data_IF_094274761518
#
_entry.id   IF_094274761518
#
_cell.length_a   1.000
_cell.length_b   1.000
_cell.length_c   1.000
_cell.angle_alpha   90.00
_cell.angle_beta   90.00
_cell.angle_gamma   90.00
#
_symmetry.space_group_name_H-M   'P 1'
#
loop_
_entity.id
_entity.type
_entity.pdbx_description
1 polymer ?
#
# COMPACT_ATOMS: atom_id res chain seq x y z
N UNK A 1 1.53 -2.47 16.50
CA UNK A 1 0.52 -3.02 17.86
C UNK A 1 -1.26 -1.56 16.90
N UNK A 2 -1.89 -2.38 16.76
CA UNK A 2 -3.22 -1.68 15.95
C UNK A 2 -3.31 -0.62 16.86
N UNK A 3 -3.88 0.41 15.91
CA UNK A 3 -3.79 1.76 16.73
C UNK A 3 -5.29 2.20 16.92
N UNK A 4 -6.02 1.41 16.97
CA UNK A 4 -7.51 1.75 17.05
C UNK A 4 -8.29 0.20 16.92
N UNK A 5 -9.46 0.15 17.55
CA UNK A 5 -10.19 -0.84 17.83
C UNK A 5 -10.62 -1.60 16.61
N UNK A 6 -10.50 -3.42 16.10
CA UNK A 6 -10.86 -3.81 15.16
C UNK A 6 -13.03 -3.48 14.44
N UNK A 7 -12.96 -2.55 14.06
CA UNK A 7 -14.07 -2.55 12.94
C UNK A 7 -14.04 -2.51 11.67
N UNK A 8 -15.14 -3.06 10.75
CA UNK A 8 -14.97 -3.12 9.49
C UNK A 8 -14.59 -1.87 8.79
N UNK A 9 -14.72 -0.62 9.17
CA UNK A 9 -14.69 0.67 8.54
C UNK A 9 -13.30 1.43 9.10
N UNK A 10 -12.87 0.69 9.88
CA UNK A 10 -11.10 0.60 10.47
C UNK A 10 -10.25 -0.56 9.23
N UNK A 11 -10.43 -1.17 8.65
CA UNK A 11 -10.20 -2.29 7.87
C UNK A 11 -9.36 -1.38 6.39
N UNK A 12 -8.49 -1.93 6.15
CA UNK A 12 -8.29 -1.68 4.55
C UNK A 12 -9.32 -3.05 3.45
N UNK A 13 -9.23 -2.20 2.98
CA UNK A 13 -8.82 -1.08 2.01
C UNK A 13 -9.69 0.44 1.74
N UNK A 14 -8.99 1.64 2.26
CA UNK A 14 -10.24 2.47 2.07
C UNK A 14 -10.60 2.58 0.79
N UNK A 15 -11.68 2.96 0.51
CA UNK A 15 -12.28 3.40 -0.98
C UNK A 15 -12.76 5.26 -1.14
N UNK A 16 -12.15 5.54 -2.03
CA UNK A 16 -12.13 7.26 -2.27
C UNK A 16 -13.01 6.84 -3.80
N UNK A 17 -14.00 6.96 -3.98
CA UNK A 17 -14.61 6.55 -5.89
C UNK A 17 -13.68 5.25 -6.12
N UNK A 18 -13.27 5.50 -7.45
CA UNK A 18 -12.02 4.85 -8.03
C UNK A 18 -10.58 3.97 -7.31
N UNK A 19 -10.07 5.25 -6.28
CA UNK A 19 -8.84 5.65 -5.92
C UNK A 19 -9.36 4.89 -4.37
N UNK A 20 -8.45 3.42 -4.44
CA UNK A 20 -8.25 2.56 -3.22
C UNK A 20 -6.50 2.52 -2.97
N UNK A 21 -6.63 2.29 -1.39
CA UNK A 21 -5.49 2.59 -0.17
C UNK A 21 -5.16 2.25 1.17
N UNK A 22 -4.09 1.40 0.73
CA UNK A 22 -3.78 0.54 2.20
C UNK A 22 -2.54 1.21 2.56
N UNK A 23 -2.31 0.86 4.06
CA UNK A 23 -0.99 1.43 5.01
C UNK A 23 -0.48 -0.13 5.32
N UNK A 24 0.66 -0.37 5.87
CA UNK A 24 1.07 -0.73 6.68
C UNK A 24 2.54 -0.46 7.61
N UNK A 25 1.92 -0.35 8.74
CA UNK A 25 2.70 0.60 9.74
C UNK A 25 1.95 1.64 10.32
N UNK A 26 2.34 2.75 11.25
CA UNK A 26 1.94 3.44 11.96
C UNK A 26 2.62 4.74 11.94
N UNK A 27 1.62 6.08 12.12
CA UNK A 27 1.93 7.30 11.87
C UNK A 27 2.37 7.47 13.54
N UNK A 28 3.63 7.89 13.84
CA UNK A 28 4.11 8.28 15.44
C UNK A 28 3.39 9.68 15.81
N UNK A 29 2.75 9.43 17.30
CA UNK A 29 2.28 10.19 18.04
C UNK A 29 0.88 10.65 17.32
N UNK A 30 -0.13 10.06 16.30
CA UNK A 30 -0.74 10.42 15.64
C UNK A 30 -2.17 10.51 16.08
N UNK A 31 -2.66 10.44 17.42
CA UNK A 31 -3.38 10.80 18.75
C UNK A 31 -3.16 12.42 19.05
N UNK A 32 -2.01 12.54 18.99
CA UNK A 32 -1.58 13.91 19.69
C UNK A 32 -2.09 14.76 18.70
N UNK A 33 -1.65 14.31 17.01
CA UNK A 33 -1.90 15.00 15.84
C UNK A 33 -3.51 15.26 15.15
N UNK A 34 -4.01 14.58 15.25
CA UNK A 34 -5.43 13.57 14.67
C UNK A 34 -5.94 15.23 14.62
N UNK A 35 -6.40 15.91 15.32
CA UNK A 35 -7.21 17.31 15.16
C UNK A 35 -6.82 18.11 14.39
N UNK A 36 -5.31 18.28 14.25
CA UNK A 36 -4.63 19.31 13.29
C UNK A 36 -4.48 18.90 11.94
N UNK A 37 -4.56 17.77 11.81
CA UNK A 37 -4.49 16.40 10.85
C UNK A 37 -5.96 16.73 9.86
N UNK A 38 -7.02 17.02 10.79
CA UNK A 38 -8.26 16.43 10.22
C UNK A 38 -8.62 18.50 9.49
N UNK A 39 -8.29 19.44 10.53
CA UNK A 39 -8.46 20.82 10.13
C UNK A 39 -7.50 21.07 8.86
N UNK A 40 -6.76 19.71 8.34
CA UNK A 40 -6.09 19.93 7.00
C UNK A 40 -7.05 19.33 6.03
N UNK A 41 -7.54 18.91 6.13
CA UNK A 41 -8.29 18.19 5.12
C UNK A 41 -9.38 18.41 4.26
N UNK A 42 -9.37 18.37 3.15
CA UNK A 42 -10.99 19.22 2.70
C UNK A 42 -12.15 18.46 2.83
N UNK A 43 -13.26 19.55 2.95
CA UNK A 43 -14.38 19.05 3.22
C UNK A 43 -15.04 17.66 2.99
N UNK A 44 -14.44 17.13 1.56
CA UNK A 44 -15.13 16.21 0.59
C UNK A 44 -14.54 15.07 1.48
N UNK A 45 -12.84 14.91 1.85
CA UNK A 45 -12.43 14.19 2.22
C UNK A 45 -12.31 14.04 3.86
N UNK A 46 -13.07 14.70 4.50
CA UNK A 46 -12.88 14.74 6.04
C UNK A 46 -14.75 13.70 5.99
N UNK A 47 -15.68 14.41 5.19
CA UNK A 47 -17.03 13.88 5.46
C UNK A 47 -16.78 11.91 4.80
N UNK A 48 -15.38 11.98 4.18
CA UNK A 48 -15.36 10.48 3.79
C UNK A 48 -14.58 9.59 4.72
N UNK A 49 -13.86 10.29 5.95
CA UNK A 49 -13.69 9.36 7.43
C UNK A 49 -14.62 8.82 8.14
N UNK A 50 -14.45 7.31 8.05
CA UNK A 50 -15.70 6.58 9.20
C UNK A 50 -15.31 6.76 10.23
N UNK A 51 -13.85 5.67 10.23
CA UNK A 51 -12.61 5.51 11.48
C UNK A 51 -12.18 6.21 11.93
N UNK A 52 -11.11 5.87 12.64
CA UNK A 52 -10.44 6.87 13.61
C UNK A 52 -8.76 5.83 13.62
N UNK A 53 -8.25 5.32 12.29
CA UNK A 53 -7.08 4.81 12.38
C UNK A 53 -6.44 5.86 11.47
N UNK A 54 -5.00 5.91 11.87
CA UNK A 54 -4.14 7.21 11.06
C UNK A 54 -4.09 6.79 9.39
N UNK A 55 -4.17 5.32 9.19
CA UNK A 55 -4.81 5.17 7.93
C UNK A 55 -5.36 5.43 7.20
N UNK A 56 -6.32 5.79 7.54
CA UNK A 56 -7.69 6.22 6.84
C UNK A 56 -7.45 7.57 7.00
N UNK A 57 -6.92 8.54 8.01
CA UNK A 57 -6.89 10.44 7.74
C UNK A 57 -5.28 10.23 6.99
N UNK A 58 -4.64 9.41 6.66
CA UNK A 58 -3.30 9.61 5.74
C UNK A 58 -4.12 9.58 4.17
N UNK A 59 -5.21 8.36 4.40
CA UNK A 59 -5.89 7.83 2.65
C UNK A 59 -6.38 9.41 2.63
N UNK A 60 -7.41 10.07 3.40
CA UNK A 60 -7.64 11.51 3.73
C UNK A 60 -7.42 12.59 2.94
N UNK A 61 -5.90 12.42 3.63
CA UNK A 61 -5.30 13.77 3.43
C UNK A 61 -4.77 13.46 2.19
N UNK A 62 -3.91 12.02 1.32
CA UNK A 62 -3.83 12.48 -0.24
C UNK A 62 -4.72 12.54 -1.15
N UNK A 63 -5.69 12.34 -0.69
CA UNK A 63 -7.21 12.69 -1.56
C UNK A 63 -7.16 14.38 -1.53
N UNK A 64 -6.70 14.70 -0.50
CA UNK A 64 -6.93 16.13 -0.15
C UNK A 64 -6.03 17.04 -1.05
N UNK A 65 -5.07 16.36 -0.96
CA UNK A 65 -3.73 16.53 -2.43
C UNK A 65 -3.71 16.52 -3.96
N UNK A 66 -4.46 15.23 -4.13
CA UNK A 66 -5.08 15.22 -5.16
C UNK A 66 -5.66 16.05 -5.90
N UNK A 67 -6.74 16.03 -5.14
CA UNK A 67 -7.76 17.24 -5.53
C UNK A 67 -9.27 16.68 -5.39
N UNK A 68 -10.47 16.91 -5.93
CA UNK A 68 -11.52 17.24 -5.63
C UNK A 68 -12.17 16.11 -6.62
N UNK A 69 -11.98 16.05 -7.77
CA UNK A 69 -12.59 14.92 -8.53
C UNK A 69 -11.80 13.59 -8.31
N UNK A 70 -12.57 12.37 -7.79
CA UNK A 70 -12.25 11.43 -7.45
C UNK A 70 -12.55 9.93 -8.37
N UNK A 71 -12.68 10.76 -9.36
CA UNK A 71 -13.36 9.47 -11.01
C UNK A 71 -12.65 10.10 -11.94
N UNK A 72 -11.71 11.29 -11.56
CA UNK A 72 -10.53 11.45 -12.41
C UNK A 72 -9.73 10.34 -12.33
N UNK A 73 -8.63 9.84 -13.85
CA UNK A 73 -7.81 9.42 -13.33
C UNK A 73 -6.60 10.24 -13.80
N UNK A 74 -5.87 10.70 -12.28
CA UNK A 74 -4.57 11.40 -12.58
C UNK A 74 -3.05 10.94 -12.91
N UNK A 75 -2.45 11.61 -13.47
CA UNK A 75 -1.09 10.88 -13.67
C UNK A 75 -0.21 10.44 -12.78
N UNK A 76 0.77 9.14 -12.21
CA UNK A 76 1.22 8.69 -11.41
C UNK A 76 1.96 9.99 -10.75
N UNK A 77 3.05 10.68 -11.30
CA UNK A 77 3.35 11.65 -10.88
C UNK A 77 2.67 12.74 -9.94
N UNK A 78 1.47 12.92 -10.41
CA UNK A 78 0.40 13.76 -9.79
C UNK A 78 0.10 13.08 -8.36
N UNK A 79 -0.40 11.39 -7.98
CA UNK A 79 -0.34 10.35 -7.09
C UNK A 79 0.63 10.90 -6.59
N UNK A 80 1.67 10.54 -6.75
CA UNK A 80 3.24 10.53 -5.86
C UNK A 80 3.53 11.85 -5.16
N UNK A 81 3.26 13.22 -5.97
CA UNK A 81 3.25 14.55 -5.39
C UNK A 81 2.30 14.55 -4.56
N UNK A 82 1.07 14.20 -4.64
CA UNK A 82 -0.17 14.39 -3.26
C UNK A 82 0.65 13.28 -1.97
N UNK A 83 1.19 12.14 -2.58
CA UNK A 83 0.88 11.45 -1.21
C UNK A 83 2.42 12.18 -0.42
N UNK A 84 3.26 12.45 -1.12
CA UNK A 84 4.30 13.30 -0.60
C UNK A 84 4.13 14.51 0.74
N UNK A 85 3.35 15.16 -0.18
CA UNK A 85 2.73 16.25 -0.15
C UNK A 85 1.91 15.89 1.65
N UNK A 86 1.23 14.93 1.52
CA UNK A 86 0.14 14.10 2.62
C UNK A 86 1.11 13.98 3.77
N UNK A 87 2.78 13.33 3.68
CA UNK A 87 3.71 12.97 4.79
C UNK A 87 4.63 14.31 5.16
N UNK A 88 4.65 15.28 4.14
CA UNK A 88 5.23 16.46 4.41
C UNK A 88 4.12 16.97 5.50
N UNK A 89 3.12 16.99 5.65
CA UNK A 89 1.76 17.41 6.66
C UNK A 89 1.97 16.86 7.71
N UNK A 90 2.15 15.90 7.68
CA UNK A 90 2.21 14.69 8.86
C UNK A 90 3.45 15.24 9.87
N UNK A 91 4.36 14.92 8.90
CA UNK A 91 6.07 15.14 9.45
C UNK A 91 5.99 16.93 10.13
N UNK A 92 5.25 17.50 9.35
CA UNK A 92 5.12 19.45 9.88
C UNK A 92 4.59 19.37 11.09
N UNK A 93 3.26 18.50 11.36
CA UNK A 93 2.28 18.64 12.25
C UNK A 93 3.02 17.88 13.25
N UNK A 94 3.78 16.48 13.50
CA UNK A 94 4.40 15.97 14.77
C UNK A 94 5.69 16.92 15.28
N UNK A 95 6.40 17.86 14.25
CA UNK A 95 7.21 18.78 14.49
C UNK A 95 6.64 20.09 15.96
N UNK A 96 5.92 20.03 15.66
CA UNK A 96 4.88 21.38 16.16
C UNK A 96 4.66 20.54 17.39
N UNK A 97 5.01 19.58 18.28
CA UNK A 97 4.53 19.15 19.34
C UNK A 97 5.63 19.51 20.41
N UNK A 98 4.84 20.15 21.64
CA UNK A 98 5.89 20.57 23.02
C UNK A 98 7.27 19.30 23.27
N UNK A 99 8.28 19.87 23.12
CA UNK A 99 9.64 19.12 23.42
C UNK A 99 9.14 17.92 24.80
N UNK A 100 8.22 18.30 25.38
CA UNK A 100 8.22 17.15 26.48
C UNK A 100 8.66 16.14 26.63
N UNK A 101 7.84 15.15 24.85
CA UNK A 101 7.52 14.27 24.87
C UNK A 101 8.87 13.52 23.64
N UNK A 102 9.91 14.30 23.68
CA UNK A 102 10.93 13.20 23.19
C UNK A 102 12.02 12.14 23.42
N UNK A 103 12.15 11.45 22.99
CA UNK A 103 11.75 11.24 21.17
C UNK A 103 10.67 11.03 20.21
N UNK A 104 10.76 11.94 19.71
CA UNK A 104 9.31 11.60 18.41
C UNK A 104 9.95 9.78 18.36
N UNK A 105 8.98 9.24 18.07
CA UNK A 105 9.27 7.48 17.27
C UNK A 105 9.33 8.02 16.24
N UNK A 106 9.51 7.09 15.36
CA UNK A 106 9.64 7.50 13.72
C UNK A 106 8.60 6.59 13.15
N UNK A 107 7.45 7.49 12.54
CA UNK A 107 6.89 6.67 11.63
C UNK A 107 7.18 5.56 10.21
N UNK A 108 6.56 4.47 10.16
CA UNK A 108 6.92 3.78 9.37
C UNK A 108 5.44 3.70 8.61
N UNK A 109 5.65 4.39 6.85
CA UNK A 109 4.61 4.30 6.11
C UNK A 109 4.55 3.28 4.73
N UNK A 110 4.48 2.13 5.04
CA UNK A 110 4.16 1.37 3.30
C UNK A 110 3.07 1.60 3.17
N UNK A 111 2.94 2.75 2.23
CA UNK A 111 1.83 3.02 1.31
C UNK A 111 1.50 2.53 0.36
N UNK A 112 0.30 2.23 -0.08
CA UNK A 112 0.20 1.83 -1.65
C UNK A 112 -1.60 2.24 -1.81
N UNK A 113 -1.27 2.52 -3.39
CA UNK A 113 -2.62 3.31 -3.66
C UNK A 113 -2.78 2.77 -5.51
N UNK A 114 -4.16 2.28 -5.76
CA UNK A 114 -4.54 2.25 -7.47
C UNK A 114 -6.02 3.13 -7.81
N UNK A 115 -6.13 3.45 -8.80
CA UNK A 115 -7.18 4.30 -9.75
C UNK A 115 -7.96 3.49 -10.23
N UNK A 116 -7.56 1.83 -10.31
CA UNK A 116 -8.07 0.84 -10.87
C UNK A 116 -7.53 0.45 -12.53
N UNK A 117 -6.56 1.64 -12.59
CA UNK A 117 -5.53 1.26 -13.98
C UNK A 117 -4.00 1.52 -13.60
N UNK A 118 -3.43 1.85 -12.41
CA UNK A 118 -2.27 2.03 -12.12
C UNK A 118 -2.20 1.76 -10.91
N UNK A 119 -0.61 1.42 -9.82
CA UNK A 119 -0.37 1.48 -9.04
C UNK A 119 0.88 2.04 -8.30
N UNK A 120 0.54 2.93 -7.20
CA UNK A 120 1.53 3.66 -6.61
C UNK A 120 1.88 3.02 -4.99
N UNK A 121 3.05 2.31 -4.99
CA UNK A 121 3.14 2.16 -3.62
C UNK A 121 5.09 2.77 -2.90
N UNK A 122 5.11 3.16 -1.80
CA UNK A 122 6.03 3.73 -0.82
C UNK A 122 6.26 3.00 -0.02
N UNK A 123 8.02 2.59 0.38
CA UNK A 123 8.23 2.35 1.38
C UNK A 123 9.10 3.56 2.17
N UNK A 124 8.53 3.88 3.21
CA UNK A 124 8.95 5.25 3.84
C UNK A 124 9.51 5.34 5.24
N UNK A 125 10.21 5.82 6.02
CA UNK A 125 10.41 5.90 7.49
C UNK A 125 11.35 7.38 7.69
N UNK A 126 10.41 7.88 8.72
CA UNK A 126 11.46 9.51 8.90
C UNK A 126 12.22 9.21 9.71
N UNK A 127 13.22 8.35 9.60
CA UNK A 127 14.27 8.30 10.57
C UNK A 127 15.61 7.96 9.46
N UNK A 128 16.87 8.63 9.76
CA UNK A 128 18.22 8.59 9.33
C UNK A 128 18.53 7.32 9.73
N UNK A 129 18.70 6.51 10.76
CA UNK A 129 19.50 5.33 10.87
C UNK A 129 18.49 4.05 10.99
N UNK A 130 17.12 4.13 10.75
CA UNK A 130 16.67 3.07 10.96
C UNK A 130 15.70 2.67 10.21
N UNK A 131 15.25 1.53 10.04
CA UNK A 131 14.84 0.95 8.51
C UNK A 131 13.18 0.98 8.69
N UNK A 132 12.42 1.46 7.41
CA UNK A 132 10.55 0.76 7.09
C UNK A 132 10.82 -0.74 7.14
N UNK A 133 9.41 -0.90 7.24
CA UNK A 133 8.86 -2.00 7.16
C UNK A 133 9.41 -2.66 5.91
N UNK A 134 9.95 -3.83 5.62
CA UNK A 134 10.18 -4.37 4.53
C UNK A 134 8.73 -4.15 3.18
N UNK A 135 9.22 -4.23 1.71
CA UNK A 135 8.50 -4.24 0.92
C UNK A 135 8.94 -4.10 -0.32
N UNK A 136 8.11 -5.36 -0.77
CA UNK A 136 8.51 -6.41 -2.43
C UNK A 136 8.39 -5.66 -3.15
N UNK A 137 8.61 -5.84 -4.82
CA UNK A 137 8.31 -6.08 -6.03
C UNK A 137 8.38 -7.20 -6.93
N UNK A 138 7.70 -8.04 -7.60
CA UNK A 138 7.61 -8.99 -8.75
C UNK A 138 6.94 -8.51 -9.84
N UNK A 139 7.89 -9.07 -10.80
CA UNK A 139 7.01 -9.58 -12.23
C UNK A 139 6.95 -10.81 -12.86
N UNK A 140 6.98 -11.61 -12.20
CA UNK A 140 7.35 -13.25 -12.31
C UNK A 140 6.07 -14.33 -11.17
N UNK A 141 6.49 -13.45 -9.76
CA UNK A 141 5.68 -14.34 -8.85
C UNK A 141 4.22 -14.80 -9.00
N UNK A 142 3.01 -14.07 -10.06
CA UNK A 142 2.42 -14.28 -10.15
C UNK A 142 2.05 -15.39 -10.83
N UNK A 143 2.79 -15.71 -11.76
CA UNK A 143 3.09 -17.29 -12.51
C UNK A 143 2.86 -18.28 -11.49
N UNK A 144 3.49 -18.33 -10.28
CA UNK A 144 3.85 -19.14 -9.24
C UNK A 144 3.07 -19.00 -8.15
N UNK A 145 2.16 -18.13 -7.92
CA UNK A 145 1.13 -17.91 -6.74
C UNK A 145 -0.10 -18.14 -6.77
N UNK A 146 -0.11 -18.95 -8.05
CA UNK A 146 -1.37 -19.65 -8.80
C UNK A 146 -1.24 -21.15 -8.22
N UNK A 147 -0.32 -21.08 -8.13
CA UNK A 147 -0.17 -22.98 -7.61
C UNK A 147 -0.26 -23.19 -6.13
N UNK A 148 -1.29 -23.93 -6.10
CA UNK A 148 -1.23 -24.28 -4.60
C UNK A 148 -0.13 -25.42 -4.71
N UNK A 149 0.41 -24.52 -3.35
CA UNK A 149 1.66 -25.39 -3.32
C UNK A 149 1.85 -26.98 -3.15
N UNK A 150 2.61 -27.65 -3.54
CA UNK A 150 2.92 -29.11 -3.25
C UNK A 150 2.66 -29.40 -1.81
N UNK A 151 2.11 -29.82 -1.02
CA UNK A 151 2.36 -29.70 0.57
C UNK A 151 1.32 -28.78 1.35
N UNK A 152 0.20 -28.30 0.86
CA UNK A 152 -0.91 -27.97 1.68
C UNK A 152 -1.72 -28.76 2.66
N UNK A 153 -1.43 -28.80 4.14
CA UNK A 153 -2.06 -29.63 5.02
C UNK A 153 -3.01 -30.31 5.26
N UNK A 154 -4.34 -30.13 4.22
CA UNK A 154 -5.27 -30.92 3.68
C UNK A 154 -4.86 -32.44 2.81
N UNK A 155 -3.60 -32.43 2.80
CA UNK A 155 -2.79 -33.88 1.87
C UNK A 155 -3.26 -34.75 3.12
N UNK A 156 -3.56 -35.11 3.91
CA UNK A 156 -3.79 -36.36 5.04
C UNK A 156 -4.60 -36.94 4.20
N UNK A 157 -5.60 -37.33 3.34
CA UNK A 157 -6.39 -38.19 2.75
C UNK A 157 -5.88 -38.65 0.81
N UNK A 158 -5.24 -39.73 0.74
CA UNK A 158 -4.60 -39.93 -0.23
C UNK A 158 -5.97 -40.33 -1.67
N UNK A 159 -7.34 -40.12 -0.83
CA UNK A 159 -8.11 -41.00 -1.35
C UNK A 159 -9.39 -39.77 -1.95
N UNK A 160 -9.15 -38.37 -2.16
CA UNK A 160 -10.09 -37.59 -2.26
C UNK A 160 -9.63 -36.86 -3.67
N UNK A 161 -10.39 -38.10 -4.72
CA UNK A 161 -10.40 -37.22 -5.99
C UNK A 161 -11.64 -36.12 -6.35
N UNK A 162 -11.51 -35.22 -6.85
CA UNK A 162 -11.65 -34.31 -7.55
C UNK A 162 -12.90 -33.70 -7.00
N UNK A 163 -12.93 -32.82 -6.27
CA UNK A 163 -14.28 -32.00 -6.05
C UNK A 163 -13.87 -30.85 -5.11
N UNK A 164 -12.37 -30.63 -4.68
CA UNK A 164 -11.75 -29.16 -4.55
C UNK A 164 -11.18 -28.75 -5.83
N UNK A 165 -11.29 -29.46 -6.84
CA UNK A 165 -10.22 -28.70 -7.75
C UNK A 165 -11.50 -28.02 -9.13
N UNK A 166 -12.40 -28.38 -8.96
CA UNK A 166 -13.98 -28.36 -10.30
C UNK A 166 -13.64 -26.54 -10.22
N UNK A 167 -13.60 -26.24 -9.52
CA UNK A 167 -13.92 -24.80 -9.22
C UNK A 167 -12.89 -23.44 -9.27
N UNK A 168 -11.78 -23.69 -9.41
CA UNK A 168 -10.88 -22.69 -9.31
C UNK A 168 -9.83 -22.64 -9.96
N UNK A 169 -9.82 -24.04 -10.38
CA UNK A 169 -8.70 -23.80 -11.69
C UNK A 169 -8.80 -24.61 -12.85
N UNK A 170 -9.24 -24.43 -13.96
CA UNK A 170 -9.41 -25.47 -14.96
C UNK A 170 -8.72 -25.83 -15.21
N UNK A 171 -8.93 -27.17 -15.73
CA UNK A 171 -7.60 -28.36 -16.36
C UNK A 171 -6.40 -27.68 -16.87
N UNK A 172 -6.24 -27.06 -16.98
CA UNK A 172 -4.97 -26.34 -17.44
C UNK A 172 -4.19 -25.49 -17.12
N UNK A 173 -3.46 -25.65 -16.49
CA UNK A 173 -1.97 -24.88 -16.30
C UNK A 173 -2.07 -23.95 -17.16
N UNK A 174 -2.29 -22.66 -16.65
CA UNK A 174 -1.92 -21.95 -17.84
C UNK A 174 -0.99 -21.31 -17.85
N UNK A 175 -0.14 -21.22 -19.09
CA UNK A 175 1.25 -21.23 -19.55
C UNK A 175 1.69 -20.00 -18.92
N UNK A 176 3.15 -19.74 -18.49
CA UNK A 176 3.62 -18.44 -18.27
C UNK A 176 3.32 -17.46 -18.68
N UNK A 177 3.46 -17.72 -20.56
CA UNK A 177 2.94 -17.14 -21.51
C UNK A 177 1.33 -16.32 -21.02
N UNK A 178 0.45 -17.25 -20.68
CA UNK A 178 -1.18 -16.89 -20.40
C UNK A 178 -1.86 -16.09 -19.58
N UNK A 179 -0.28 -15.95 -18.32
CA UNK A 179 -0.54 -15.03 -16.85
C UNK A 179 -0.54 -13.81 -17.57
N UNK A 180 -0.42 -13.56 -18.61
CA UNK A 180 0.50 -11.65 -19.47
C UNK A 180 1.21 -10.51 -18.14
N UNK A 181 1.39 -9.58 -18.30
CA UNK A 181 2.21 -9.08 -17.83
C UNK A 181 1.29 -8.16 -16.57
N UNK A 182 2.23 -8.67 -15.55
CA UNK A 182 1.83 -8.72 -14.18
C UNK A 182 2.86 -7.99 -13.35
N UNK A 183 2.34 -7.33 -12.13
CA UNK A 183 3.18 -6.61 -11.19
C UNK A 183 2.37 -7.06 -9.77
N UNK A 184 3.66 -7.59 -9.15
CA UNK A 184 2.91 -8.22 -7.72
C UNK A 184 3.87 -6.66 -6.62
N UNK A 185 2.91 -6.50 -5.59
CA UNK A 185 3.70 -5.63 -4.39
C UNK A 185 3.10 -6.13 -3.25
N UNK A 186 4.15 -6.67 -2.10
CA UNK A 186 4.37 -7.62 -1.13
C UNK A 186 5.06 -7.15 -0.02
N UNK A 187 4.41 -7.48 1.37
CA UNK A 187 5.46 -6.36 2.44
C UNK A 187 6.11 -7.72 2.59
N UNK A 188 6.76 -9.02 2.14
CA UNK A 188 7.56 -10.15 1.90
C UNK A 188 7.24 -11.33 1.07
N UNK A 189 8.02 -11.70 0.43
CA UNK A 189 8.63 -13.00 -0.31
C UNK A 189 7.22 -13.92 -0.12
N UNK A 190 6.32 -14.14 -1.37
CA UNK A 190 5.05 -15.09 -0.63
C UNK A 190 5.35 -16.20 -1.93
N UNK A 191 6.63 -16.25 -2.13
CA UNK A 191 7.15 -17.64 -3.02
C UNK A 191 7.90 -18.28 -2.77
N UNK A 192 8.60 -19.63 -3.07
CA UNK A 192 9.43 -20.37 -2.62
C UNK A 192 11.18 -19.79 -2.68
N UNK A 193 11.32 -19.55 -3.75
CA UNK A 193 12.16 -18.83 -4.42
C UNK A 193 12.12 -16.85 -4.10
N UNK A 194 12.92 -16.63 -3.01
CA UNK A 194 13.09 -15.17 -2.49
C UNK A 194 13.98 -14.58 -4.09
N UNK A 195 14.89 -14.62 -5.07
CA UNK A 195 14.99 -14.15 -5.94
C UNK A 195 14.01 -13.58 -6.79
N UNK A 196 12.78 -14.27 -6.45
CA UNK A 196 11.58 -13.83 -7.59
C UNK A 196 11.35 -12.49 -7.13
N UNK A 197 11.79 -12.15 -5.84
CA UNK A 197 11.29 -10.66 -5.31
C UNK A 197 12.27 -9.54 -5.69
N UNK A 198 12.03 -8.22 -5.48
CA UNK A 198 12.99 -7.00 -5.77
C UNK A 198 12.85 -6.21 -4.07
N UNK A 199 13.38 -6.41 -3.25
CA UNK A 199 13.36 -5.26 -2.12
C UNK A 199 13.28 -4.25 -2.74
N UNK A 200 12.36 -3.23 -2.44
CA UNK A 200 12.06 -1.93 -2.26
C UNK A 200 13.14 -1.15 -1.54
N UNK A 201 13.95 -0.58 -1.72
CA UNK A 201 15.26 0.52 -1.19
C UNK A 201 14.41 1.36 -0.01
N UNK A 202 14.88 1.77 0.96
CA UNK A 202 14.26 2.73 1.83
C UNK A 202 14.12 4.18 1.49
N UNK A 203 12.74 4.94 1.51
CA UNK A 203 12.65 5.84 0.74
C UNK A 203 11.95 5.93 -0.35
N UNK A 204 11.90 4.68 -1.12
CA UNK A 204 11.58 4.64 -2.35
C UNK A 204 10.18 4.61 -2.39
N UNK A 205 9.54 5.10 -3.74
CA UNK A 205 8.73 4.60 -4.63
C UNK A 205 8.66 3.54 -5.65
N UNK A 206 7.49 2.90 -5.44
CA UNK A 206 7.52 1.92 -6.83
C UNK A 206 6.77 2.54 -7.81
N UNK A 207 5.91 2.90 -9.13
CA UNK A 207 5.18 3.64 -9.97
C UNK A 207 4.83 2.07 -10.85
N UNK A 208 3.46 2.18 -11.11
CA UNK A 208 3.32 1.07 -11.95
C UNK A 208 2.39 1.54 -12.74
N UNK A 209 2.66 1.40 -14.25
CA UNK A 209 1.63 1.99 -15.08
C UNK A 209 1.68 1.02 -16.80
N UNK A 210 0.82 0.54 -17.15
CA UNK A 210 0.68 -0.12 -18.91
C UNK A 210 0.52 0.18 -19.65
N UNK A 211 1.76 1.51 -20.13
CA UNK A 211 1.49 2.00 -21.15
C UNK A 211 1.65 1.45 -22.58
N UNK A 212 0.87 1.16 -23.95
CA UNK A 212 0.28 -0.19 -24.45
C UNK A 212 0.12 -1.47 -24.13
N UNK A 213 -0.32 -1.73 -22.59
CA UNK A 213 -0.93 -3.28 -22.56
C UNK A 213 0.69 -3.47 -21.76
N UNK A 214 1.45 -2.86 -21.62
CA UNK A 214 2.98 -3.41 -20.99
C UNK A 214 2.93 -3.11 -19.20
N UNK A 215 3.77 -3.80 -18.68
CA UNK A 215 4.42 -3.60 -17.35
C UNK A 215 5.18 -2.83 -17.70
N UNK A 216 5.49 -1.16 -16.64
CA UNK A 216 6.11 -0.39 -16.80
C UNK A 216 6.35 -0.33 -15.39
N UNK A 217 7.74 -0.70 -14.70
CA UNK A 217 7.86 -0.06 -13.51
C UNK A 217 9.08 1.05 -13.50
N UNK A 218 8.56 2.13 -12.45
CA UNK A 218 9.75 3.17 -12.18
C UNK A 218 10.10 3.21 -10.71
N UNK A 219 10.95 3.08 -10.31
CA UNK A 219 11.81 3.62 -8.79
C UNK A 219 11.63 4.93 -8.98
N UNK A 220 11.20 5.70 -7.76
CA UNK A 220 11.94 6.91 -7.65
C UNK A 220 11.79 7.42 -6.49
N UNK A 221 12.71 8.50 -6.05
CA UNK A 221 13.20 8.85 -4.48
C UNK A 221 11.56 8.83 -3.87
N UNK A 222 11.20 9.27 -2.62
CA UNK A 222 10.29 9.93 -1.79
C UNK A 222 10.90 11.43 -1.84
N UNK A 223 10.50 12.48 -1.96
CA UNK A 223 10.61 13.27 -1.91
C UNK A 223 9.64 14.19 -0.89
N UNK A 224 10.20 14.43 0.26
CA UNK A 224 9.56 15.19 1.29
C UNK A 224 9.51 16.98 1.32
N UNK A 225 8.54 17.74 0.59
CA UNK A 225 8.40 19.10 0.51
C UNK A 225 8.99 19.81 1.96
N UNK A 226 9.93 20.68 1.78
CA UNK A 226 10.04 21.55 3.35
C UNK A 226 8.49 22.23 3.67
#
# INVERSE_FOLDING_TARGET
MATSEVQQFNSHPFAFDRHIFMHNGSVANFRLIRRDLCAKLSPKAYANVKGSTDSEHIAALYMTHLGDDWKAQYKLEDMKRALESAIADIIALQKKLPNATTPLEASSLNLCTTDGEQLLAFRFRNSEVEQPPSLYYSTSAGVKLNRKYPGHPNYLNWEDPGDAVAGLVGDKELSAEAHGNHVIVASEPTTKDEKEWKLVLKNTAVLVDFPKGENRITLADIIIPS
#
